data_IF_742785846116
#
_entry.id   IF_742785846116
#
_cell.length_a   1.000
_cell.length_b   1.000
_cell.length_c   1.000
_cell.angle_alpha   90.00
_cell.angle_beta   90.00
_cell.angle_gamma   90.00
#
_symmetry.space_group_name_H-M   'P 1'
#
loop_
_entity.id
_entity.type
_entity.pdbx_description
1 polymer ?
#
# COMPACT_ATOMS: atom_id res chain seq x y z
N UNK A 1 6.00 9.64 -0.04
CA UNK A 1 5.42 8.39 0.88
C UNK A 1 5.98 7.51 0.13
N UNK A 2 6.54 6.34 0.36
CA UNK A 2 7.43 4.78 -0.02
C UNK A 2 6.24 3.61 0.11
N UNK A 3 5.64 3.26 -1.17
CA UNK A 3 4.96 2.34 -0.95
C UNK A 3 5.94 0.63 -1.45
N UNK A 4 5.67 -0.36 -0.40
CA UNK A 4 6.32 -1.28 -0.82
C UNK A 4 5.31 -2.34 -1.57
N UNK A 5 5.99 -3.28 -2.03
CA UNK A 5 4.90 -4.17 -2.40
C UNK A 5 5.58 -5.68 -2.22
N UNK A 6 4.97 -6.32 -1.85
CA UNK A 6 5.48 -8.12 -1.74
C UNK A 6 4.59 -9.05 -2.30
N UNK A 7 5.03 -10.10 -2.56
CA UNK A 7 4.48 -11.83 -3.23
C UNK A 7 3.84 -11.29 -4.24
N UNK A 8 2.65 -11.45 -4.43
CA UNK A 8 1.48 -11.29 -5.81
C UNK A 8 1.49 -10.07 -6.14
N UNK A 9 1.48 -9.45 -4.98
CA UNK A 9 1.39 -7.77 -6.00
C UNK A 9 2.34 -6.96 -6.69
N UNK A 10 4.04 -7.52 -6.59
CA UNK A 10 5.01 -7.42 -7.41
C UNK A 10 4.85 -7.56 -8.94
N UNK A 11 3.89 -8.95 -9.34
CA UNK A 11 3.25 -9.13 -10.39
C UNK A 11 2.21 -8.30 -11.10
N UNK A 12 1.33 -7.84 -10.33
CA UNK A 12 0.21 -7.35 -10.50
C UNK A 12 0.30 -5.60 -11.33
N UNK A 13 1.02 -5.13 -10.17
CA UNK A 13 2.02 -3.72 -9.91
C UNK A 13 2.58 -3.52 -11.34
N UNK A 14 3.57 -4.98 -11.35
CA UNK A 14 4.88 -4.76 -11.83
C UNK A 14 6.05 -4.07 -11.66
N UNK A 15 6.47 -3.77 -10.36
CA UNK A 15 7.30 -3.08 -9.50
C UNK A 15 7.23 -3.36 -8.17
N UNK A 16 8.18 -3.59 -7.13
CA UNK A 16 8.62 -3.58 -5.76
C UNK A 16 7.96 -2.77 -5.00
N UNK A 17 8.30 -1.77 -5.46
CA UNK A 17 8.74 -0.51 -4.94
C UNK A 17 8.55 1.07 -5.61
N UNK A 18 7.37 1.98 -5.60
CA UNK A 18 7.16 3.31 -6.20
C UNK A 18 7.28 4.60 -4.80
N UNK A 19 7.39 5.36 -5.26
CA UNK A 19 7.13 6.77 -4.71
C UNK A 19 5.99 7.38 -4.95
N UNK A 20 5.22 8.12 -3.95
CA UNK A 20 4.43 8.90 -4.23
C UNK A 20 4.59 10.12 -3.58
N UNK A 21 4.12 11.48 -4.54
CA UNK A 21 4.60 12.29 -3.78
C UNK A 21 2.75 13.16 -3.20
N UNK A 22 3.07 13.97 -2.18
CA UNK A 22 1.76 14.51 -1.95
C UNK A 22 2.35 15.59 -0.97
N UNK A 23 1.52 15.94 -0.08
CA UNK A 23 1.68 17.03 0.82
C UNK A 23 0.66 16.83 1.92
N UNK A 24 0.64 16.92 3.22
CA UNK A 24 0.06 16.57 4.13
C UNK A 24 -0.26 15.27 4.18
N UNK A 25 -1.36 14.58 4.84
CA UNK A 25 -1.88 13.52 4.78
C UNK A 25 -3.15 13.21 3.61
N UNK A 26 -3.15 11.80 3.40
CA UNK A 26 -4.32 11.35 2.62
C UNK A 26 -4.83 9.57 3.18
N UNK A 27 -6.12 9.25 3.01
CA UNK A 27 -6.87 8.37 2.77
C UNK A 27 -5.46 7.35 1.97
N UNK A 28 -5.11 6.18 2.94
CA UNK A 28 -4.55 5.43 1.59
C UNK A 28 -5.28 4.83 0.67
N UNK A 29 -6.59 4.15 1.04
CA UNK A 29 -7.60 3.75 -0.44
C UNK A 29 -7.36 4.64 -1.54
N UNK A 30 -7.23 5.94 -1.47
CA UNK A 30 -7.80 7.38 -2.28
C UNK A 30 -5.64 7.06 -2.91
N UNK A 31 -4.58 6.91 -2.56
CA UNK A 31 -3.33 6.73 -3.26
C UNK A 31 -3.53 5.35 -3.93
N UNK A 32 -3.58 4.15 -3.31
CA UNK A 32 -4.36 3.40 -3.66
C UNK A 32 -4.75 2.93 -5.17
N UNK A 33 -5.99 3.47 -5.31
CA UNK A 33 -6.96 4.07 -6.40
C UNK A 33 -5.92 4.64 -7.43
N UNK A 34 -5.55 5.77 -7.21
CA UNK A 34 -4.96 6.62 -8.35
C UNK A 34 -3.78 5.86 -8.70
N UNK A 35 -2.86 4.99 -7.88
CA UNK A 35 -1.97 4.31 -9.22
C UNK A 35 -2.21 2.84 -8.91
N UNK A 36 -4.05 2.58 -9.38
CA UNK A 36 -4.06 1.37 -9.98
C UNK A 36 -4.06 0.13 -8.98
N UNK A 37 -4.10 0.40 -8.46
CA UNK A 37 -4.19 -0.78 -6.80
C UNK A 37 -5.60 -0.84 -6.46
N UNK A 38 -5.83 -2.00 -6.54
CA UNK A 38 -7.34 -2.48 -6.24
C UNK A 38 -7.03 -2.87 -4.50
N UNK A 39 -8.14 -2.00 -4.13
CA UNK A 39 -7.97 -2.39 -2.09
C UNK A 39 -8.63 -4.29 -1.76
N UNK A 40 -8.88 -4.70 -2.84
CA UNK A 40 -9.86 -6.44 -3.28
C UNK A 40 -8.27 -7.07 -3.12
N UNK A 41 -7.06 -6.28 -3.82
CA UNK A 41 -6.03 -7.21 -4.04
C UNK A 41 -4.78 -6.81 -2.88
N UNK A 42 -5.25 -6.17 -1.90
CA UNK A 42 -4.92 -6.17 -0.51
C UNK A 42 -5.41 -6.43 0.91
N UNK A 43 -4.27 -7.75 1.49
CA UNK A 43 -4.87 -8.09 2.93
C UNK A 43 -4.23 -7.46 3.83
N UNK A 44 -2.79 -7.04 3.84
CA UNK A 44 -2.38 -6.44 4.88
C UNK A 44 -1.47 -5.22 4.63
N UNK A 45 -1.57 -4.55 5.64
CA UNK A 45 -0.87 -3.56 5.49
C UNK A 45 0.34 -2.87 6.57
N UNK A 46 1.35 -2.55 6.64
CA UNK A 46 2.21 -2.20 7.45
C UNK A 46 2.67 -1.01 7.15
N UNK A 47 2.56 -0.27 7.88
CA UNK A 47 2.88 1.44 7.82
C UNK A 47 4.08 1.64 9.09
N UNK A 48 5.05 2.33 8.64
CA UNK A 48 5.92 2.30 9.62
C UNK A 48 6.40 1.44 10.60
N UNK A 49 6.49 -0.13 10.19
CA UNK A 49 6.97 -1.07 10.87
C UNK A 49 5.83 -1.88 11.69
N UNK A 50 4.58 -0.93 11.46
CA UNK A 50 3.15 -1.22 12.58
C UNK A 50 1.92 -1.69 11.62
N UNK A 51 1.58 -2.84 12.20
CA UNK A 51 0.03 -3.17 11.43
C UNK A 51 -1.02 -1.33 11.24
N UNK A 52 -1.59 -1.60 10.24
CA UNK A 52 -2.30 -0.33 10.00
C UNK A 52 -3.67 -1.12 9.18
N UNK A 53 -4.89 -0.51 9.68
CA UNK A 53 -6.12 -0.37 8.24
C UNK A 53 -6.06 -0.14 7.28
N UNK A 54 -6.41 -0.62 6.23
CA UNK A 54 -6.68 -0.61 4.70
C UNK A 54 -6.79 1.32 4.64
N UNK A 55 -8.05 2.01 5.54
CA UNK A 55 -8.40 2.79 5.36
C UNK A 55 -7.47 3.87 6.06
N UNK A 56 -6.23 3.67 6.56
CA UNK A 56 -5.39 4.44 7.33
C UNK A 56 -5.39 5.97 6.88
N UNK A 57 -4.66 6.41 7.82
CA UNK A 57 -4.43 8.21 7.15
C UNK A 57 -2.95 8.11 6.81
N UNK A 58 -2.13 8.39 5.57
CA UNK A 58 -1.14 8.66 5.34
C UNK A 58 -0.23 9.68 5.60
N UNK A 59 0.66 10.02 6.03
CA UNK A 59 1.80 11.39 5.45
C UNK A 59 2.63 11.21 4.77
N UNK A 60 3.20 12.09 4.25
CA UNK A 60 3.96 12.66 2.85
C UNK A 60 5.14 11.76 3.17
N UNK A 61 5.69 11.44 4.36
CA UNK A 61 6.59 10.98 4.48
C UNK A 61 6.78 9.00 5.13
N UNK A 62 5.73 8.69 5.46
CA UNK A 62 5.43 7.31 5.53
C UNK A 62 5.92 6.14 4.58
N UNK A 63 6.30 5.36 5.37
CA UNK A 63 6.57 4.11 4.53
C UNK A 63 5.86 2.78 4.67
N UNK A 64 4.66 2.52 3.72
CA UNK A 64 3.65 1.08 3.68
C UNK A 64 4.36 0.66 2.99
N UNK A 65 3.92 -0.73 3.88
CA UNK A 65 4.41 -2.09 3.04
C UNK A 65 2.94 -2.88 2.32
N UNK A 66 2.63 -3.38 1.55
CA UNK A 66 1.65 -3.54 0.97
C UNK A 66 1.81 -5.44 0.82
N UNK A 67 0.96 -6.17 1.59
CA UNK A 67 0.47 -7.67 1.22
C UNK A 67 -0.44 -8.42 0.53
N UNK A 68 -0.50 -8.92 -0.31
CA UNK A 68 -2.19 -9.38 -0.84
C UNK A 68 -2.81 -10.54 0.34
N UNK A 69 -3.80 -10.63 -0.56
CA UNK A 69 -4.59 -11.99 0.89
C UNK A 69 -3.93 -13.09 0.80
N UNK A 70 -3.91 -13.56 2.57
CA UNK A 70 -3.28 -15.04 2.21
C UNK A 70 -4.37 -16.05 2.26
N UNK A 71 -4.32 -16.30 0.59
CA UNK A 71 -5.34 -17.49 0.32
C UNK A 71 -4.81 -19.12 1.15
N UNK A 72 -5.96 -19.30 2.25
CA UNK A 72 -5.55 -20.30 3.13
C UNK A 72 -6.06 -21.06 2.05
N UNK A 73 -5.11 -22.07 1.26
CA UNK A 73 -5.31 -23.02 0.55
C UNK A 73 -6.47 -22.90 -0.57
#
# INVERSE_FOLDING_TARGET
>A
MIVKLNLSLIKISGKKEFEVSFKGSRSLTEVLNEVGLSKKDIGLVIKNDRWAPLDCIIDENDVVQLFPHLEGG
#
